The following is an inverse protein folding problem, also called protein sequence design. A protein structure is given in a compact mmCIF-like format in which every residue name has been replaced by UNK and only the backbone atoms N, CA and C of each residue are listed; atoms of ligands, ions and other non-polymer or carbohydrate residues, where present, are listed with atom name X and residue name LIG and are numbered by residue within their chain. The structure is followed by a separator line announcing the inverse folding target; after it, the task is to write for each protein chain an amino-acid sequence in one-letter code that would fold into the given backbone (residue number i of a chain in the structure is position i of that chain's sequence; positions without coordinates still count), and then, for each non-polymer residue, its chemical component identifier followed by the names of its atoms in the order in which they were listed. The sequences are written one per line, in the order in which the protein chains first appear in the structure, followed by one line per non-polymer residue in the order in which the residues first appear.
data_IF_652633728253
#
_entry.id   IF_652633728253
#
_cell.length_a   1.000
_cell.length_b   1.000
_cell.length_c   1.000
_cell.angle_alpha   90.00
_cell.angle_beta   90.00
_cell.angle_gamma   90.00
#
_symmetry.space_group_name_H-M   'P 1'
#
loop_
_entity.id
_entity.type
_entity.pdbx_description
1 polymer ?
#
# COMPACT_ATOMS: atom_id res chain seq x y z
N UNK A 1 20.25 13.47 1.97
CA UNK A 1 20.13 14.72 1.29
C UNK A 1 21.52 15.54 2.09
N UNK A 2 21.78 16.70 1.65
CA UNK A 2 22.95 17.79 2.04
C UNK A 2 21.48 19.18 1.49
N UNK A 3 22.01 19.78 2.46
CA UNK A 3 21.13 21.18 2.94
C UNK A 3 22.21 22.32 3.33
N UNK A 4 21.69 23.13 2.39
CA UNK A 4 22.76 24.28 2.89
C UNK A 4 21.63 25.52 4.19
N UNK A 5 22.71 25.06 5.14
CA UNK A 5 22.22 25.71 6.51
C UNK A 5 21.69 27.21 6.12
N UNK A 6 21.45 28.03 5.89
CA UNK A 6 21.58 29.84 5.56
C UNK A 6 20.01 29.53 4.68
N UNK A 7 20.15 28.78 3.71
CA UNK A 7 18.93 28.88 2.58
C UNK A 7 17.95 28.05 2.90
N UNK A 8 18.48 26.92 3.64
CA UNK A 8 17.92 25.64 3.64
C UNK A 8 17.42 24.94 2.46
N UNK A 9 17.87 25.42 0.98
CA UNK A 9 18.30 24.57 -0.24
C UNK A 9 19.04 23.65 0.01
N UNK A 10 18.15 22.33 -0.69
CA UNK A 10 18.83 21.20 -0.72
C UNK A 10 19.93 21.42 -1.88
N UNK A 11 21.33 21.04 -1.59
CA UNK A 11 22.17 21.30 -2.77
C UNK A 11 22.76 20.06 -3.20
N UNK A 12 22.23 18.28 -2.62
CA UNK A 12 22.87 17.18 -3.44
C UNK A 12 21.73 16.37 -2.71
N UNK A 13 21.67 15.33 -3.70
CA UNK A 13 20.55 14.01 -3.02
C UNK A 13 22.13 13.18 -3.45
N UNK A 14 21.88 12.49 -2.00
CA UNK A 14 22.94 11.39 -2.06
C UNK A 14 22.26 9.76 -1.96
N UNK A 15 22.87 8.78 -1.35
CA UNK A 15 22.11 7.31 -0.86
C UNK A 15 21.38 7.28 -2.41
N UNK A 16 21.35 6.74 -4.17
CA UNK A 16 21.17 6.30 -5.04
C UNK A 16 20.97 5.16 -4.96
N UNK A 17 21.67 4.33 -4.45
CA UNK A 17 21.77 2.84 -4.93
C UNK A 17 21.01 1.86 -4.11
N UNK A 18 20.07 2.37 -4.11
CA UNK A 18 18.65 1.39 -3.78
C UNK A 18 17.39 2.14 -4.67
N UNK A 19 17.64 3.23 -5.10
CA UNK A 19 16.95 3.99 -6.09
C UNK A 19 15.90 2.92 -7.32
N UNK A 20 14.68 2.80 -7.33
CA UNK A 20 14.49 1.94 -8.28
C UNK A 20 13.06 2.58 -9.00
N UNK A 21 12.36 2.28 -10.47
CA UNK A 21 11.59 2.58 -10.69
C UNK A 21 10.32 2.42 -10.33
N UNK A 22 8.94 2.98 -10.11
CA UNK A 22 7.94 3.32 -9.61
C UNK A 22 7.20 3.40 -9.92
N UNK A 23 5.99 2.94 -10.26
CA UNK A 23 4.93 4.09 -10.58
C UNK A 23 4.50 5.54 -10.04
N UNK A 24 4.37 6.17 -10.57
CA UNK A 24 4.77 8.17 -10.32
C UNK A 24 3.62 8.01 -9.34
N UNK A 25 2.53 7.67 -8.95
CA UNK A 25 1.55 7.14 -7.83
C UNK A 25 2.31 7.03 -6.61
N UNK A 26 3.28 6.81 -6.25
CA UNK A 26 3.92 6.49 -5.03
C UNK A 26 4.03 7.22 -4.66
N UNK A 27 4.78 8.66 -5.14
CA UNK A 27 4.91 9.85 -4.72
C UNK A 27 3.89 10.55 -5.13
N UNK A 28 2.23 10.61 -5.20
CA UNK A 28 1.65 11.26 -4.75
C UNK A 28 0.39 10.99 -3.28
N UNK A 29 1.09 9.76 -3.05
CA UNK A 29 0.55 9.04 -1.54
C UNK A 29 1.44 10.12 -0.84
N UNK A 30 0.42 10.59 0.84
CA UNK A 30 1.38 11.03 2.12
C UNK A 30 2.31 10.07 2.66
N UNK A 31 3.03 10.92 2.89
CA UNK A 31 4.52 9.87 3.47
C UNK A 31 3.82 9.09 4.49
N UNK A 32 4.34 7.44 4.67
CA UNK A 32 3.43 6.88 5.34
C UNK A 32 4.77 6.78 6.81
N UNK A 33 5.30 7.43 6.61
CA UNK A 33 6.94 7.41 8.27
C UNK A 33 6.27 8.60 9.17
N UNK A 34 5.33 9.27 8.59
CA UNK A 34 4.64 10.41 9.46
C UNK A 34 4.80 10.57 11.43
N UNK A 35 4.62 8.58 11.45
CA UNK A 35 4.79 8.79 12.81
C UNK A 35 6.07 7.49 12.99
N UNK A 36 6.72 7.72 12.43
CA UNK A 36 8.06 6.90 12.12
C UNK A 36 8.18 5.20 12.31
N UNK A 37 6.81 5.10 12.49
CA UNK A 37 6.48 3.80 12.59
C UNK A 37 5.50 3.20 11.18
N UNK A 38 5.96 1.78 10.81
CA UNK A 38 5.12 1.69 9.62
C UNK A 38 3.60 0.98 9.64
N UNK A 39 2.80 1.63 9.01
CA UNK A 39 1.06 1.47 9.57
C UNK A 39 0.58 0.00 9.58
N UNK A 40 1.94 -0.73 8.81
CA UNK A 40 1.37 -2.52 9.24
C UNK A 40 0.96 -2.84 10.04
N UNK A 41 2.24 -2.29 11.08
CA UNK A 41 2.57 -2.78 12.42
C UNK A 41 1.90 -2.39 13.47
N UNK A 42 0.76 -1.06 13.06
CA UNK A 42 -0.50 -0.06 13.80
C UNK A 42 -1.53 -1.22 13.73
N UNK A 43 -1.59 -1.75 11.87
CA UNK A 43 -2.77 -2.71 11.96
C UNK A 43 -2.51 -3.81 12.38
N UNK A 44 -1.87 -4.62 12.69
CA UNK A 44 -1.42 -6.38 12.91
C UNK A 44 -1.37 -5.69 13.94
N UNK A 45 -1.39 -5.54 15.13
CA UNK A 45 -1.43 -5.09 16.52
C UNK A 45 -3.05 -4.57 16.86
N UNK A 46 -3.92 -4.48 15.92
CA UNK A 46 -5.20 -3.94 15.87
C UNK A 46 -5.55 -2.44 16.31
N UNK A 47 -4.34 -1.54 16.15
CA UNK A 47 -4.44 0.13 16.85
C UNK A 47 -4.79 0.71 15.18
N UNK A 48 -5.75 0.37 14.83
CA UNK A 48 -5.52 0.48 13.57
C UNK A 48 -6.57 2.57 13.83
N UNK A 49 -7.16 2.53 14.70
CA UNK A 49 -7.94 3.82 15.32
C UNK A 49 -7.05 4.39 16.04
N UNK A 50 -6.43 4.00 16.74
CA UNK A 50 -4.97 5.11 17.26
C UNK A 50 -4.25 5.28 16.46
N UNK A 51 -3.87 4.56 15.51
CA UNK A 51 -2.98 5.12 14.54
C UNK A 51 -3.44 6.43 13.39
N UNK A 52 -4.80 6.14 13.19
CA UNK A 52 -5.65 7.24 12.75
C UNK A 52 -5.36 8.60 13.32
N UNK A 53 -6.25 8.50 14.64
CA UNK A 53 -5.83 9.58 15.24
C UNK A 53 -4.72 10.46 15.53
N UNK A 54 -3.00 9.47 15.63
CA UNK A 54 -2.34 10.38 15.75
C UNK A 54 -1.61 10.62 14.35
N UNK A 55 -2.01 9.74 13.40
CA UNK A 55 -1.61 10.21 11.72
C UNK A 55 -2.41 11.21 11.26
N UNK A 56 -3.80 11.32 11.21
CA UNK A 56 -4.44 12.29 10.48
C UNK A 56 -4.15 13.75 10.74
N UNK A 57 -3.71 14.33 12.15
CA UNK A 57 -3.17 15.81 12.32
C UNK A 57 -2.09 15.71 11.98
N UNK A 58 -1.21 15.17 11.49
CA UNK A 58 0.23 14.77 10.64
C UNK A 58 0.33 15.29 9.16
N UNK A 59 -0.69 14.07 9.16
CA UNK A 59 -1.21 14.52 7.51
C UNK A 59 -1.50 15.31 7.25
N UNK A 60 -2.42 16.50 7.96
CA UNK A 60 -3.10 17.44 7.60
C UNK A 60 -1.97 18.71 7.69
N UNK A 61 -1.03 18.20 8.34
CA UNK A 61 0.42 19.05 8.99
C UNK A 61 1.33 19.45 7.65
N UNK A 62 1.36 18.06 7.63
CA UNK A 62 2.20 17.97 5.64
C UNK A 62 1.77 18.88 4.35
N UNK A 63 0.45 18.22 4.42
CA UNK A 63 -0.63 18.67 3.76
C UNK A 63 0.05 20.29 3.45
N UNK A 64 -0.21 20.83 4.34
CA UNK A 64 -0.37 22.17 4.67
C UNK A 64 0.90 22.84 4.16
N UNK A 65 2.11 22.07 4.71
CA UNK A 65 3.49 22.50 4.53
C UNK A 65 3.87 22.31 2.73
N UNK A 66 2.72 21.25 2.21
CA UNK A 66 3.26 20.98 0.59
C UNK A 66 2.36 22.38 -0.16
N UNK A 67 1.23 22.38 0.41
CA UNK A 67 0.48 23.59 -0.23
C UNK A 67 0.71 24.91 -0.11
N UNK A 68 1.49 25.37 0.90
CA UNK A 68 2.57 26.29 1.26
C UNK A 68 3.42 26.61 0.38
N UNK A 69 4.33 25.61 -0.29
CA UNK A 69 5.34 25.31 -1.19
C UNK A 69 5.05 25.72 -2.55
N UNK A 70 4.15 25.18 -3.11
CA UNK A 70 3.13 24.86 -4.10
C UNK A 70 2.67 26.44 -4.47
N UNK A 71 2.21 27.02 -3.19
CA UNK A 71 1.60 28.61 -3.80
C UNK A 71 2.62 29.57 -3.62
N UNK A 72 4.16 29.58 -3.59
CA UNK A 72 5.26 29.88 -3.68
C UNK A 72 6.23 30.05 -4.70
N UNK A 73 5.88 28.40 -5.47
CA UNK A 73 6.55 27.84 -6.81
C UNK A 73 5.45 28.97 -7.85
N UNK A 74 6.42 29.40 -8.70
CA UNK A 74 6.28 29.58 -10.44
C UNK A 74 6.03 28.51 -11.27
N UNK A 75 6.59 27.41 -10.87
CA UNK A 75 6.66 25.82 -11.54
C UNK A 75 4.84 25.13 -11.60
N UNK A 76 4.09 25.73 -10.37
CA UNK A 76 3.07 25.21 -9.72
C UNK A 76 1.96 25.74 -10.99
N UNK A 77 2.55 27.12 -11.48
CA UNK A 77 0.99 27.71 -12.53
C UNK A 77 1.52 27.41 -14.01
N UNK A 78 2.31 26.33 -14.10
CA UNK A 78 2.87 25.79 -15.45
C UNK A 78 1.67 24.46 -16.06
N UNK A 79 1.37 23.39 -15.00
CA UNK A 79 0.59 22.99 -15.74
C UNK A 79 -1.08 22.37 -15.36
N UNK A 80 -1.56 22.32 -15.71
CA UNK A 80 -2.77 21.44 -15.75
C UNK A 80 -3.51 20.72 -14.78
N UNK A 81 -2.03 19.69 -14.36
CA UNK A 81 -2.22 18.56 -13.48
C UNK A 81 -3.18 19.23 -12.16
N UNK A 82 -3.34 18.68 -11.63
CA UNK A 82 -4.25 18.79 -9.70
C UNK A 82 -2.92 18.91 -9.05
N UNK A 83 -2.76 19.74 -8.31
CA UNK A 83 -1.74 19.89 -7.27
C UNK A 83 -1.30 18.62 -6.89
N UNK A 84 0.67 18.43 -5.99
CA UNK A 84 0.86 17.04 -5.62
C UNK A 84 -0.14 16.91 -3.95
N UNK A 85 -0.67 18.64 -3.45
CA UNK A 85 -1.28 18.12 -2.23
C UNK A 85 -2.86 17.88 -2.21
N UNK A 86 -3.05 18.33 -3.66
CA UNK A 86 -4.39 17.86 -3.69
C UNK A 86 -4.36 15.80 -4.23
N UNK A 87 -3.42 15.66 -4.84
CA UNK A 87 -3.30 13.88 -5.62
C UNK A 87 -3.32 13.29 -4.36
N UNK A 88 -2.43 14.26 -3.12
CA UNK A 88 -1.85 13.36 -1.79
C UNK A 88 -3.99 12.91 -0.82
N UNK A 89 -4.25 14.09 -0.98
CA UNK A 89 -5.27 14.21 -0.43
C UNK A 89 -6.38 12.86 -0.86
N UNK A 90 -6.60 12.84 -2.63
CA UNK A 90 -7.71 12.52 -3.01
C UNK A 90 -7.25 10.87 -2.54
N UNK A 91 -5.59 10.33 -2.71
CA UNK A 91 -4.58 8.93 -2.68
C UNK A 91 -5.42 8.69 -0.89
N UNK A 92 -5.58 9.17 0.01
CA UNK A 92 -6.04 9.06 1.35
C UNK A 92 -7.37 9.23 1.62
N UNK A 93 -8.69 9.91 0.63
CA UNK A 93 -9.81 9.64 0.64
C UNK A 93 -10.42 8.49 -0.25
N UNK A 94 -9.94 8.08 -0.61
CA UNK A 94 -10.49 7.20 -2.21
C UNK A 94 -9.40 5.62 -1.50
N UNK A 95 -8.81 5.59 -0.72
CA UNK A 95 -8.13 4.85 -0.22
C UNK A 95 -7.20 3.76 -0.97
N UNK A 96 -6.17 4.42 -2.12
CA UNK A 96 -5.14 4.45 -2.70
C UNK A 96 -3.95 4.47 -1.92
N UNK A 97 -3.91 5.38 -0.75
CA UNK A 97 -3.08 5.28 0.31
C UNK A 97 -2.89 3.91 0.44
N UNK A 98 -3.83 3.14 1.10
CA UNK A 98 -3.58 2.11 2.06
C UNK A 98 -3.22 0.42 0.54
N UNK A 99 -4.06 0.58 -0.85
CA UNK A 99 -3.86 -0.08 -1.82
C UNK A 99 -2.52 -0.08 -2.14
N UNK A 100 -2.07 1.01 -2.42
CA UNK A 100 -0.37 1.31 -2.55
C UNK A 100 0.81 0.97 -1.71
N UNK A 101 0.40 1.04 -0.08
CA UNK A 101 1.48 0.77 0.97
C UNK A 101 0.87 -0.50 0.61
N UNK A 102 0.08 -1.54 0.75
CA UNK A 102 -0.18 -2.94 0.86
C UNK A 102 0.38 -3.71 -0.49
N UNK A 103 0.55 -3.11 -1.90
CA UNK A 103 0.96 -3.74 -2.69
C UNK A 103 2.64 -3.45 -2.80
N UNK A 104 3.11 -2.41 -1.89
CA UNK A 104 4.76 -2.13 -1.56
C UNK A 104 5.42 -3.49 -0.79
N UNK A 105 4.52 -4.82 -0.10
CA UNK A 105 5.13 -5.37 1.16
C UNK A 105 4.05 -6.19 0.84
N UNK A 106 4.72 -7.66 0.44
CA UNK A 106 4.28 -8.91 0.72
C UNK A 106 3.72 -9.31 1.70
N UNK A 107 4.48 -8.86 3.08
CA UNK A 107 4.52 -8.94 4.11
C UNK A 107 2.79 -8.85 4.82
N UNK A 108 2.71 -7.22 4.70
CA UNK A 108 2.30 -6.41 5.37
C UNK A 108 0.53 -6.78 4.93
N UNK A 109 0.65 -7.18 3.56
CA UNK A 109 -0.77 -7.35 2.91
C UNK A 109 -1.73 -7.34 2.98
N UNK A 110 -1.94 -8.51 4.48
CA UNK A 110 -2.79 -9.34 5.06
C UNK A 110 -3.41 -8.09 5.81
N UNK A 111 -2.54 -7.73 6.32
CA UNK A 111 -3.50 -7.14 7.84
C UNK A 111 -3.74 -5.75 7.17
N UNK A 112 -3.29 -5.08 6.35
CA UNK A 112 -3.70 -3.98 5.47
C UNK A 112 -5.04 -4.02 4.70
N UNK A 113 -5.48 -5.40 4.39
CA UNK A 113 -6.06 -5.85 3.36
C UNK A 113 -7.63 -6.22 4.36
N UNK A 114 -7.44 -6.94 5.12
CA UNK A 114 -8.35 -7.34 6.49
C UNK A 114 -8.60 -6.44 7.27
N UNK A 115 -8.13 -5.20 7.57
CA UNK A 115 -8.60 -4.07 8.28
C UNK A 115 -9.17 -3.06 7.56
N UNK A 116 -8.62 -2.54 6.22
CA UNK A 116 -8.71 -1.28 5.77
C UNK A 116 -9.16 -1.70 4.34
N UNK A 117 -9.21 -2.39 3.65
CA UNK A 117 -9.16 -2.91 2.37
C UNK A 117 -10.61 -3.42 1.82
N UNK A 118 -10.92 -3.98 2.90
CA UNK A 118 -12.27 -5.53 3.28
C UNK A 118 -13.53 -4.42 3.42
N UNK A 119 -13.67 -3.90 2.87
CA UNK A 119 -15.19 -2.89 2.90
C UNK A 119 -16.23 -3.78 2.81
N UNK A 120 -17.07 -4.25 3.49
CA UNK A 120 -18.43 -5.19 3.18
C UNK A 120 -19.32 -4.36 2.16
N UNK A 121 -18.74 -4.56 0.93
CA UNK A 121 -20.03 -4.01 0.09
C UNK A 121 -19.18 -3.18 -1.38
N UNK A 122 -17.87 -2.80 -1.28
CA UNK A 122 -17.20 -2.96 -2.07
C UNK A 122 -16.55 -4.65 -2.68
N UNK A 123 -17.47 -4.72 -3.55
CA UNK A 123 -16.99 -5.80 -4.29
C UNK A 123 -15.76 -5.53 -4.94
N UNK A 124 -14.86 -6.08 -4.73
CA UNK A 124 -13.91 -5.76 -6.00
C UNK A 124 -13.69 -6.98 -6.62
N UNK A 125 -14.73 -7.58 -5.91
CA UNK A 125 -15.57 -8.28 -6.80
C UNK A 125 -17.01 -8.14 -7.03
N UNK A 126 -17.98 -7.75 -7.32
CA UNK A 126 -19.51 -7.98 -7.65
C UNK A 126 -19.19 -9.49 -8.02
N UNK A 127 -19.51 -10.59 -7.25
CA UNK A 127 -19.56 -11.68 -7.94
C UNK A 127 -19.24 -12.14 -8.99
N UNK A 128 -17.91 -11.83 -9.32
CA UNK A 128 -18.07 -12.36 -11.07
C UNK A 128 -18.03 -14.01 -10.82
N UNK A 129 -19.62 -13.99 -11.37
CA UNK A 129 -19.80 -15.28 -11.49
C UNK A 129 -18.70 -15.99 -12.59
N UNK A 130 -17.85 -15.38 -13.57
CA UNK A 130 -16.81 -16.57 -13.53
C UNK A 130 -15.54 -16.40 -12.92
N UNK A 131 -15.05 -15.66 -12.09
CA UNK A 131 -14.65 -15.58 -11.27
C UNK A 131 -14.34 -16.95 -9.90
N UNK A 132 -15.88 -17.19 -9.37
CA UNK A 132 -16.51 -17.91 -8.65
C UNK A 132 -16.22 -19.34 -9.40
N UNK A 133 -16.84 -19.79 -10.52
CA UNK A 133 -16.50 -20.85 -11.16
C UNK A 133 -15.04 -21.05 -11.01
N UNK A 134 -14.64 -20.55 -11.74
CA UNK A 134 -12.95 -20.57 -11.93
C UNK A 134 -12.26 -20.93 -10.83
N UNK A 135 -12.24 -20.32 -9.61
CA UNK A 135 -12.12 -20.81 -7.81
C UNK A 135 -12.41 -22.54 -7.57
N UNK A 136 -13.95 -22.74 -7.64
CA UNK A 136 -14.63 -23.87 -7.74
C UNK A 136 -13.85 -25.04 -8.58
N UNK A 137 -13.79 -24.70 -10.07
CA UNK A 137 -13.09 -25.77 -10.59
C UNK A 137 -11.22 -25.87 -10.54
N UNK A 138 -10.67 -24.44 -10.17
CA UNK A 138 -9.06 -24.96 -9.56
C UNK A 138 -9.31 -25.69 -7.93
N UNK A 139 -10.33 -25.29 -7.31
CA UNK A 139 -10.52 -26.08 -5.68
C UNK A 139 -10.66 -27.67 -6.18
N UNK A 140 -11.63 -27.87 -7.21
CA UNK A 140 -11.98 -29.56 -7.55
C UNK A 140 -10.50 -30.26 -7.96
N UNK A 141 -9.92 -29.43 -8.96
CA UNK A 141 -8.68 -30.23 -9.24
C UNK A 141 -7.67 -30.35 -8.32
N UNK A 142 -7.42 -29.21 -7.35
CA UNK A 142 -6.57 -29.60 -6.28
C UNK A 142 -6.85 -30.52 -5.41
N UNK A 143 -8.12 -30.90 -4.98
CA UNK A 143 -8.63 -31.64 -4.59
C UNK A 143 -8.37 -33.25 -5.14
N UNK A 144 -8.55 -33.21 -6.55
CA UNK A 144 -8.60 -34.75 -6.78
C UNK A 144 -6.74 -34.69 -7.12
N UNK A 145 -5.96 -33.69 -7.51
CA UNK A 145 -4.85 -33.90 -7.03
C UNK A 145 -3.63 -34.18 -5.64
N UNK A 146 -4.35 -33.96 -4.60
CA UNK A 146 -4.03 -33.80 -3.17
C UNK A 146 -4.66 -35.74 -3.02
N UNK A 147 -5.79 -35.70 -3.31
CA UNK A 147 -6.21 -37.11 -3.18
C UNK A 147 -5.34 -37.84 -3.68
N UNK A 148 -4.66 -37.73 -5.09
CA UNK A 148 -3.98 -39.32 -6.06
C UNK A 148 -2.66 -39.39 -4.81
N UNK A 149 -1.88 -37.87 -4.64
CA UNK A 149 -1.04 -37.78 -4.26
C UNK A 149 -1.37 -38.25 -2.85
N UNK A 150 -1.94 -38.81 -2.07
CA UNK A 150 -2.40 -39.53 -0.79
C UNK A 150 -2.31 -40.90 -1.41
N UNK A 151 -3.09 -41.29 -1.85
CA UNK A 151 -2.81 -42.25 -2.44
C UNK A 151 -1.93 -43.19 -2.61
N UNK A 152 -1.24 -42.55 -3.43
CA UNK A 152 0.35 -42.35 -3.88
C UNK A 152 1.30 -42.99 -3.09
N UNK A 153 1.28 -41.68 -2.21
CA UNK A 153 1.97 -42.20 -0.40
C UNK A 153 1.57 -43.13 0.30
N UNK A 154 0.29 -43.24 0.18
CA UNK A 154 -0.41 -44.80 1.03
C UNK A 154 0.07 -46.13 0.37
N UNK A 155 0.54 -46.34 -0.58
CA UNK A 155 0.69 -47.35 -1.76
C UNK A 155 2.67 -47.39 -1.58
N UNK A 156 3.21 -46.29 -0.84
CA UNK A 156 4.78 -45.92 -1.40
C UNK A 156 5.44 -46.41 -0.21
N UNK A 157 5.70 -47.87 0.04
CA UNK A 157 6.39 -48.84 0.90
C UNK A 157 7.69 -47.89 1.54
N UNK A 158 8.03 -46.76 0.87
CA UNK A 158 9.12 -45.86 1.16
C UNK A 158 8.68 -44.77 2.44
N UNK A 159 7.39 -44.68 2.70
CA UNK A 159 6.80 -44.19 3.69
C UNK A 159 6.14 -45.03 4.60
N UNK A 160 6.00 -46.11 4.71
CA UNK A 160 6.03 -47.10 5.66
C UNK A 160 7.52 -47.05 7.15
N UNK A 161 6.98 -46.39 8.06
CA UNK A 161 8.20 -45.88 9.19
C UNK A 161 6.91 -45.88 10.43
#
# INVERSE_FOLDING_TARGET
MLVDPETLRITAVLDLEFTNAMPAQFAEDVPWWLLLQHPAVWVGEGKLEEFLSLFQPRKEQFLRAIERVEATSTLAAAEEEASLSSRMRDSWDNGRFWFNLASRSSFDVDEIYWAVLHQDGVSVGESDSQALQEKEAFLRRKKAQFNEYRREKESDERFDV
#
